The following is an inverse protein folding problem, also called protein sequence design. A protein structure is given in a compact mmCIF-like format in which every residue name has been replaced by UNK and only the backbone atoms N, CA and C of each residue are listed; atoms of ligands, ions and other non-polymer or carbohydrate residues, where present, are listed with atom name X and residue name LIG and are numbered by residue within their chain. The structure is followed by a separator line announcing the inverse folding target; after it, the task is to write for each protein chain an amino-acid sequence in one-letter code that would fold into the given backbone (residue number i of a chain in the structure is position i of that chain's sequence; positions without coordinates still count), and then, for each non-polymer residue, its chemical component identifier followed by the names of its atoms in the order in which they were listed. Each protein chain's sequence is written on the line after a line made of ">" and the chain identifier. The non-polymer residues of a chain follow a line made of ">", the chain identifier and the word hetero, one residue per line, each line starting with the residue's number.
data_IF_667652532053
#
_entry.id   IF_667652532053
#
_cell.length_a   1.000
_cell.length_b   1.000
_cell.length_c   1.000
_cell.angle_alpha   90.00
_cell.angle_beta   90.00
_cell.angle_gamma   90.00
#
_symmetry.space_group_name_H-M   'P 1'
#
loop_
_entity.id
_entity.type
_entity.pdbx_description
1 polymer ?
#
# COMPACT_ATOMS: atom_id res chain seq x y z
N UNK A 1 33.32 -6.81 -26.27
CA UNK A 1 34.67 -6.22 -25.21
C UNK A 1 33.13 -6.38 -23.91
N UNK A 2 33.57 -7.00 -23.11
CA UNK A 2 32.82 -6.58 -21.87
C UNK A 2 32.64 -5.88 -20.84
N UNK A 3 31.22 -5.33 -20.54
CA UNK A 3 31.41 -4.20 -19.26
C UNK A 3 31.68 -4.65 -18.10
N UNK A 4 32.31 -4.54 -17.35
CA UNK A 4 32.59 -4.97 -15.86
C UNK A 4 32.38 -4.04 -15.09
N UNK A 5 30.88 -4.42 -14.63
CA UNK A 5 30.37 -3.75 -13.68
C UNK A 5 30.47 -4.14 -12.03
N UNK A 6 30.83 -2.83 -11.12
CA UNK A 6 30.71 -3.63 -10.16
C UNK A 6 29.62 -3.92 -8.90
N UNK A 7 29.37 -4.85 -9.09
CA UNK A 7 28.08 -5.66 -8.18
C UNK A 7 28.00 -4.99 -6.52
N UNK A 8 28.90 -4.53 -5.80
CA UNK A 8 28.86 -3.80 -4.58
C UNK A 8 28.41 -2.75 -4.95
N UNK A 9 28.44 -1.82 -5.90
CA UNK A 9 27.83 -0.53 -6.38
C UNK A 9 26.52 -0.40 -6.40
N UNK A 10 26.46 -1.55 -7.46
CA UNK A 10 24.85 -1.74 -7.67
C UNK A 10 24.28 -2.14 -6.46
N UNK A 11 24.46 -3.47 -5.58
CA UNK A 11 23.87 -3.58 -4.60
C UNK A 11 23.74 -2.22 -3.66
N UNK A 12 24.34 -1.61 -3.24
CA UNK A 12 24.11 -0.16 -2.52
C UNK A 12 23.98 0.61 -2.89
N UNK A 13 23.11 0.69 -4.24
CA UNK A 13 21.94 1.60 -4.84
C UNK A 13 21.16 1.22 -4.57
N UNK A 14 20.66 0.06 -4.99
CA UNK A 14 19.73 -0.84 -4.63
C UNK A 14 19.24 -0.74 -3.35
N UNK A 15 19.50 -0.91 -2.55
CA UNK A 15 19.56 -0.62 -0.99
C UNK A 15 18.97 0.68 -0.39
N UNK A 16 19.69 1.62 -1.22
CA UNK A 16 19.63 3.15 -0.72
C UNK A 16 18.31 3.75 -1.71
N UNK A 17 17.76 3.11 -3.20
CA UNK A 17 16.84 3.50 -3.64
C UNK A 17 15.73 2.79 -2.77
N UNK A 18 15.79 1.16 -2.44
CA UNK A 18 14.67 0.40 -1.29
C UNK A 18 14.38 1.23 -0.39
N UNK A 19 15.69 2.06 0.31
CA UNK A 19 15.45 2.96 1.85
C UNK A 19 14.37 4.26 1.74
N UNK A 20 14.62 5.13 0.55
CA UNK A 20 14.46 6.65 0.04
C UNK A 20 12.51 6.04 -0.56
N UNK A 21 12.39 4.63 -0.77
CA UNK A 21 10.90 4.53 -1.54
C UNK A 21 10.19 4.34 0.24
N UNK A 22 10.47 3.72 0.99
CA UNK A 22 10.05 3.51 2.32
C UNK A 22 10.29 4.99 2.97
N UNK A 23 10.92 5.38 2.96
CA UNK A 23 11.10 6.72 3.54
C UNK A 23 9.97 7.81 3.17
N UNK A 24 9.71 7.60 1.83
CA UNK A 24 8.57 8.48 1.23
C UNK A 24 7.20 7.93 1.71
N UNK A 25 7.18 6.69 1.49
CA UNK A 25 5.75 5.86 2.18
C UNK A 25 5.52 6.29 3.40
N UNK A 26 6.43 6.69 4.50
CA UNK A 26 6.21 7.32 5.66
C UNK A 26 6.20 8.01 5.73
N UNK A 27 6.76 9.08 5.10
CA UNK A 27 6.27 10.94 4.97
C UNK A 27 5.10 10.96 4.52
N UNK A 28 4.31 10.28 3.88
CA UNK A 28 3.13 10.09 3.41
C UNK A 28 2.37 10.08 4.95
N UNK A 29 2.64 8.56 5.06
CA UNK A 29 1.76 7.78 6.23
C UNK A 29 1.97 8.17 7.61
N UNK A 30 2.99 8.97 8.01
CA UNK A 30 3.33 9.66 9.34
C UNK A 30 3.29 11.14 9.34
N UNK A 31 3.75 11.80 7.87
CA UNK A 31 4.11 13.21 8.51
C UNK A 31 2.49 13.59 8.16
N UNK A 32 1.96 13.47 8.02
CA UNK A 32 0.48 14.10 7.56
C UNK A 32 -0.22 14.77 9.49
N UNK A 33 -0.96 15.29 9.55
CA UNK A 33 -1.19 16.47 11.06
C UNK A 33 -2.52 15.25 11.32
N UNK A 34 -2.62 14.74 12.80
CA UNK A 34 -3.29 14.49 13.28
C UNK A 34 -4.97 13.95 12.83
N UNK A 35 -5.16 15.57 12.69
CA UNK A 35 -7.01 15.84 12.21
C UNK A 35 -6.99 15.76 10.74
N UNK A 36 -6.03 15.59 10.01
CA UNK A 36 -6.02 14.78 8.06
C UNK A 36 -6.11 13.38 8.81
N UNK A 37 -5.29 12.99 9.45
CA UNK A 37 -5.55 11.50 9.56
C UNK A 37 -6.26 11.06 10.28
N UNK A 38 -7.23 11.42 10.75
CA UNK A 38 -8.72 11.27 11.70
C UNK A 38 -9.57 11.34 10.75
N UNK A 39 -9.52 12.60 9.64
CA UNK A 39 -10.64 12.73 8.77
C UNK A 39 -10.91 11.36 7.79
N UNK A 40 -9.69 10.95 7.44
CA UNK A 40 -9.53 10.52 6.23
C UNK A 40 -9.34 8.83 6.89
N UNK A 41 -9.44 8.65 7.91
CA UNK A 41 -9.76 7.05 8.86
C UNK A 41 -11.48 7.17 8.88
N UNK A 42 -11.64 8.05 9.55
CA UNK A 42 -13.33 8.13 9.26
C UNK A 42 -14.08 8.05 8.28
N UNK A 43 -13.98 8.70 7.20
CA UNK A 43 -14.12 8.47 5.66
C UNK A 43 -13.88 6.94 5.36
N UNK A 44 -13.11 6.42 5.63
CA UNK A 44 -12.66 4.83 5.35
C UNK A 44 -13.76 3.94 5.81
N UNK A 45 -14.03 4.23 7.18
CA UNK A 45 -14.52 2.95 8.38
C UNK A 45 -16.23 3.44 7.27
N UNK A 46 -16.71 4.93 7.42
CA UNK A 46 -18.13 4.86 6.56
C UNK A 46 -18.28 3.90 5.02
N UNK A 47 -17.05 4.32 4.04
CA UNK A 47 -17.18 3.90 2.84
C UNK A 47 -17.24 2.04 3.25
N UNK A 48 -16.31 1.79 4.02
CA UNK A 48 -16.40 0.28 4.65
C UNK A 48 -17.99 -0.55 5.07
N UNK A 49 -18.49 0.69 6.29
CA UNK A 49 -19.78 0.40 6.03
C UNK A 49 -20.67 0.32 5.32
N UNK A 50 -20.71 1.14 4.37
CA UNK A 50 -21.48 1.43 3.22
C UNK A 50 -21.25 -0.30 2.19
N UNK A 51 -20.16 -0.22 2.19
CA UNK A 51 -19.68 -1.13 1.47
C UNK A 51 -20.51 -2.82 1.81
N UNK A 52 -20.23 -2.71 3.03
CA UNK A 52 -20.37 -4.33 3.43
C UNK A 52 -21.68 -4.40 3.84
N UNK A 53 -22.55 -3.20 4.36
CA UNK A 53 -24.13 -3.14 5.00
C UNK A 53 -24.38 -3.38 2.70
N UNK A 54 -23.72 -2.98 1.73
CA UNK A 54 -24.97 -3.71 0.36
C UNK A 54 -24.17 -4.81 0.42
N UNK A 55 -23.01 -5.07 0.85
CA UNK A 55 -23.01 -6.09 0.64
C UNK A 55 -24.16 -7.72 0.22
N UNK A 56 -23.84 -8.36 -1.05
CA UNK A 56 -24.79 -9.37 -1.23
C UNK A 56 -23.80 -10.10 -0.86
N UNK A 57 -24.56 -11.28 -0.11
CA UNK A 57 -23.53 -12.57 -0.07
C UNK A 57 -23.74 -13.66 -1.55
N UNK A 58 -22.75 -13.64 -2.19
CA UNK A 58 -22.37 -14.01 -3.26
C UNK A 58 -22.70 -15.38 -2.79
N UNK A 59 -23.87 -16.55 -2.82
CA UNK A 59 -24.24 -17.82 -2.25
C UNK A 59 -23.42 -18.27 -3.66
N UNK A 60 -22.06 -19.14 -2.78
CA UNK A 60 -21.71 -20.15 -3.25
C UNK A 60 -22.59 -21.05 -4.57
N UNK A 61 -21.89 -21.03 -5.99
CA UNK A 61 -22.62 -21.51 -6.95
C UNK A 61 -23.03 -23.15 -6.13
N UNK A 62 -24.08 -23.39 -6.12
CA UNK A 62 -24.36 -24.81 -5.71
C UNK A 62 -24.28 -25.73 -6.71
N UNK A 63 -23.22 -26.99 -6.80
CA UNK A 63 -23.02 -27.60 -7.99
C UNK A 63 -24.22 -28.49 -8.07
N UNK A 64 -25.08 -28.30 -8.70
CA UNK A 64 -26.28 -29.38 -8.88
C UNK A 64 -27.25 -28.61 -9.62
N UNK A 65 -27.19 -27.95 -11.10
CA UNK A 65 -28.69 -28.41 -11.81
C UNK A 65 -28.11 -28.26 -13.51
#
# INVERSE_FOLDING_TARGET
>A
MAEIINLRQVRKAKARAEADTKAEANRIAFGQPKKARTLQQRRKALETERHEGHRLERGEPDPAD
#
